data_IF_842985142593
#
_entry.id   IF_842985142593
#
_cell.length_a   1.000
_cell.length_b   1.000
_cell.length_c   1.000
_cell.angle_alpha   90.00
_cell.angle_beta   90.00
_cell.angle_gamma   90.00
#
_symmetry.space_group_name_H-M   'P 1'
#
loop_
_entity.id
_entity.type
_entity.pdbx_description
1 polymer ?
#
# COMPACT_ATOMS: atom_id res chain seq x y z
N UNK A 1 34.44 14.89 -0.21
CA UNK A 1 33.23 15.75 -0.04
C UNK A 1 32.19 14.61 -0.59
N UNK A 2 31.30 14.48 -0.08
CA UNK A 2 30.14 13.72 -0.87
C UNK A 2 28.67 14.28 -0.83
N UNK A 3 28.42 15.21 -2.67
CA UNK A 3 27.81 15.58 -2.30
C UNK A 3 26.13 15.09 -1.82
N UNK A 4 25.17 15.86 -1.05
CA UNK A 4 23.99 15.64 -0.04
C UNK A 4 23.14 14.94 -1.28
N UNK A 5 22.40 14.34 -1.19
CA UNK A 5 21.33 14.88 -1.66
C UNK A 5 20.11 15.68 -2.05
N UNK A 6 19.59 16.34 -2.89
CA UNK A 6 18.58 17.23 -2.74
C UNK A 6 17.26 16.49 -2.79
N UNK A 7 17.05 17.13 -1.42
CA UNK A 7 15.70 16.52 -0.89
C UNK A 7 15.01 17.41 -1.65
N UNK A 8 14.09 17.64 -2.71
CA UNK A 8 12.76 19.01 -2.70
C UNK A 8 11.95 17.90 -1.94
N UNK A 9 11.45 18.95 -1.08
CA UNK A 9 10.43 18.86 -0.24
C UNK A 9 9.24 18.49 -0.59
N UNK A 10 8.58 16.89 -0.77
CA UNK A 10 7.45 16.81 -0.87
C UNK A 10 6.55 17.16 -0.13
N UNK A 11 5.54 17.97 -0.28
CA UNK A 11 4.45 18.99 0.09
C UNK A 11 3.56 17.94 0.85
N UNK A 12 3.86 18.27 2.75
CA UNK A 12 3.18 17.09 3.49
C UNK A 12 3.94 15.90 4.33
N UNK A 13 5.30 16.06 4.08
CA UNK A 13 6.47 15.04 4.44
C UNK A 13 7.30 16.14 4.65
N UNK A 14 7.64 16.18 6.31
CA UNK A 14 8.54 17.57 6.45
C UNK A 14 9.50 16.59 6.35
N UNK A 15 11.17 17.94 5.95
CA UNK A 15 12.31 17.50 5.98
C UNK A 15 12.96 16.62 7.05
N UNK A 16 12.56 16.81 8.21
CA UNK A 16 12.92 16.10 8.87
C UNK A 16 11.98 14.68 9.62
N UNK A 17 11.12 14.33 9.07
CA UNK A 17 10.69 13.28 8.69
C UNK A 17 10.88 12.19 8.08
N UNK A 18 11.71 12.53 6.92
CA UNK A 18 12.25 12.12 6.37
C UNK A 18 13.94 11.84 6.45
N UNK A 19 14.39 13.11 7.35
CA UNK A 19 15.55 12.67 7.54
C UNK A 19 15.51 11.56 9.28
N UNK A 20 15.03 11.61 9.88
CA UNK A 20 14.51 10.40 10.89
C UNK A 20 14.03 9.32 10.60
N UNK A 21 13.21 9.27 9.45
CA UNK A 21 12.95 7.91 8.89
C UNK A 21 14.40 6.91 8.37
N UNK A 22 15.12 7.58 8.22
CA UNK A 22 16.68 7.51 7.40
C UNK A 22 17.59 7.35 8.39
N UNK A 23 17.56 7.83 9.44
CA UNK A 23 18.70 8.25 10.60
C UNK A 23 18.60 7.09 11.34
N UNK A 24 16.79 6.62 11.75
CA UNK A 24 17.39 5.49 12.46
C UNK A 24 16.37 4.15 12.59
N UNK A 25 16.45 3.64 11.20
CA UNK A 25 15.73 2.15 10.67
C UNK A 25 17.04 1.52 10.05
N UNK A 26 16.98 0.21 10.45
CA UNK A 26 17.69 -0.62 10.07
C UNK A 26 17.56 -0.76 8.39
N UNK A 27 18.58 -1.22 7.53
CA UNK A 27 19.01 -1.34 6.12
C UNK A 27 18.04 -1.64 5.44
N UNK A 28 17.07 -2.01 6.03
CA UNK A 28 15.57 -2.15 5.20
C UNK A 28 14.22 -1.99 5.58
N UNK A 29 13.23 -1.31 5.79
CA UNK A 29 12.30 -1.16 6.52
C UNK A 29 10.85 -0.72 5.23
N UNK A 30 10.26 -1.99 5.68
CA UNK A 30 8.74 -1.74 5.16
C UNK A 30 8.15 -1.16 6.12
N UNK A 31 7.84 0.15 5.90
CA UNK A 31 7.91 1.68 6.64
C UNK A 31 6.23 1.32 7.05
N UNK A 32 5.29 0.88 6.14
CA UNK A 32 3.93 0.73 6.36
C UNK A 32 3.69 -0.13 6.04
N UNK A 33 4.18 -1.27 6.54
CA UNK A 33 2.54 -3.20 6.09
C UNK A 33 1.41 -2.92 5.82
N UNK A 34 0.77 -3.58 4.74
CA UNK A 34 -0.53 -3.82 4.29
C UNK A 34 -1.27 -4.83 5.11
N UNK A 35 -2.48 -4.59 5.65
CA UNK A 35 -2.95 -5.13 6.27
C UNK A 35 -4.78 -5.34 5.41
N UNK A 36 -5.54 -6.64 5.76
CA UNK A 36 -6.42 -7.04 5.26
C UNK A 36 -7.54 -6.20 5.35
N UNK A 37 -8.02 -5.25 4.38
CA UNK A 37 -8.70 -4.15 4.36
C UNK A 37 -10.05 -4.60 4.98
N UNK A 38 -10.59 -3.36 5.84
CA UNK A 38 -11.79 -3.73 6.83
C UNK A 38 -13.35 -4.00 5.66
N UNK A 39 -13.62 -3.72 4.93
CA UNK A 39 -14.31 -3.89 4.28
C UNK A 39 -14.27 -5.58 3.29
N UNK A 40 -13.15 -5.87 3.32
CA UNK A 40 -13.30 -7.47 3.30
C UNK A 40 -13.59 -8.17 4.59
N UNK A 41 -13.54 -8.22 5.96
CA UNK A 41 -14.27 -8.63 7.11
C UNK A 41 -15.71 -7.98 6.57
N UNK A 42 -15.97 -7.12 6.38
CA UNK A 42 -17.43 -6.36 6.37
C UNK A 42 -18.27 -7.40 5.80
N UNK A 43 -17.87 -7.47 4.41
CA UNK A 43 -18.71 -8.63 3.46
C UNK A 43 -18.53 -9.67 3.77
N UNK A 44 -17.49 -10.80 4.61
CA UNK A 44 -17.23 -12.09 4.85
C UNK A 44 -18.25 -12.15 5.66
N UNK A 45 -18.39 -11.16 6.77
CA UNK A 45 -19.05 -11.18 8.17
C UNK A 45 -21.07 -11.18 7.86
N UNK A 46 -21.09 -10.65 6.34
CA UNK A 46 -22.41 -10.19 5.99
C UNK A 46 -22.87 -11.38 5.11
N UNK A 47 -22.39 -11.57 4.32
CA UNK A 47 -22.35 -12.99 3.90
C UNK A 47 -22.87 -14.38 5.02
N UNK A 48 -22.26 -14.64 5.93
CA UNK A 48 -22.07 -15.29 6.75
C UNK A 48 -23.44 -15.14 7.84
N UNK A 49 -24.29 -13.81 7.83
CA UNK A 49 -25.06 -14.02 8.63
C UNK A 49 -26.42 -13.83 7.76
N UNK A 50 -26.39 -13.72 6.11
CA UNK A 50 -26.79 -13.96 5.10
C UNK A 50 -27.86 -14.80 4.91
N UNK A 51 -29.50 -15.04 4.64
CA UNK A 51 -29.90 -16.35 4.15
C UNK A 51 -29.62 -16.43 2.69
N UNK A 52 -29.49 -17.84 2.97
CA UNK A 52 -29.04 -18.25 1.16
C UNK A 52 -29.53 -17.85 0.13
N UNK A 53 -30.68 -17.92 0.58
CA UNK A 53 -31.77 -17.52 -0.82
C UNK A 53 -32.52 -16.01 -0.74
N UNK A 54 -31.48 -14.69 0.32
CA UNK A 54 -31.42 -13.76 0.02
C UNK A 54 -30.70 -12.99 -1.96
N UNK A 55 -31.92 -12.59 -2.33
CA UNK A 55 -31.73 -11.48 -3.71
C UNK A 55 -30.82 -10.76 -3.97
N UNK A 56 -29.96 -10.00 -2.60
CA UNK A 56 -28.74 -9.30 -2.87
C UNK A 56 -27.32 -10.30 -2.82
N UNK A 57 -27.58 -11.54 -2.38
CA UNK A 57 -26.62 -12.56 -1.90
C UNK A 57 -25.54 -12.58 -2.78
N UNK A 58 -25.59 -13.07 -4.25
CA UNK A 58 -25.39 -13.14 -5.23
C UNK A 58 -24.07 -12.14 -5.87
N UNK A 59 -25.15 -10.73 -5.54
CA UNK A 59 -23.84 -9.74 -6.01
C UNK A 59 -23.12 -9.47 -4.77
N UNK A 60 -23.07 -9.12 -3.74
CA UNK A 60 -22.38 -9.68 -2.67
C UNK A 60 -21.10 -9.97 -2.48
N UNK A 61 -21.45 -11.58 -3.31
CA UNK A 61 -20.29 -12.68 -3.33
C UNK A 61 -19.63 -12.26 -4.15
N UNK A 62 -20.38 -11.60 -5.60
CA UNK A 62 -19.37 -10.83 -6.32
C UNK A 62 -18.19 -10.19 -6.38
N UNK A 63 -18.80 -9.07 -5.17
CA UNK A 63 -18.11 -8.05 -4.24
C UNK A 63 -17.16 -8.31 -3.91
N UNK A 64 -17.53 -9.51 -2.84
CA UNK A 64 -16.42 -9.82 -2.34
C UNK A 64 -15.73 -10.57 -3.10
N UNK A 65 -15.67 -11.31 -3.92
CA UNK A 65 -14.61 -12.48 -4.76
C UNK A 65 -13.65 -10.65 -5.70
N UNK A 66 -14.33 -9.46 -6.11
CA UNK A 66 -13.59 -8.78 -6.49
C UNK A 66 -12.59 -8.37 -5.76
N UNK A 67 -12.92 -8.01 -4.44
CA UNK A 67 -12.32 -7.31 -3.95
C UNK A 67 -10.96 -8.11 -3.21
N UNK A 68 -11.43 -9.81 -3.07
CA UNK A 68 -10.28 -10.48 -2.42
C UNK A 68 -9.27 -10.64 -3.65
N UNK A 69 -9.72 -10.39 -4.93
CA UNK A 69 -8.54 -11.01 -6.51
C UNK A 69 -8.12 -9.98 -6.19
N UNK A 70 -8.19 -8.44 -6.01
CA UNK A 70 -7.54 -7.49 -6.01
C UNK A 70 -6.58 -7.20 -5.05
N UNK A 71 -7.43 -7.54 -3.77
CA UNK A 71 -6.25 -7.59 -2.07
C UNK A 71 -5.30 -8.90 -2.58
N UNK A 72 -5.32 -9.80 -3.25
CA UNK A 72 -4.41 -11.05 -3.74
C UNK A 72 -3.29 -10.85 -4.28
N UNK A 73 -3.89 -9.51 -5.59
CA UNK A 73 -2.77 -9.16 -6.21
C UNK A 73 -1.80 -8.35 -5.87
N UNK A 74 -2.44 -7.45 -4.79
CA UNK A 74 -2.06 -6.61 -4.27
C UNK A 74 -0.20 -7.45 -3.09
N UNK A 75 -1.01 -8.35 -2.22
CA UNK A 75 -0.01 -9.55 -1.28
C UNK A 75 1.01 -10.07 -3.04
N UNK A 76 0.97 -10.70 -3.64
CA UNK A 76 1.37 -11.00 -5.08
C UNK A 76 2.63 -9.82 -4.76
N UNK A 77 2.17 -8.44 -5.11
CA UNK A 77 3.34 -7.57 -5.18
C UNK A 77 3.71 -7.63 -4.16
N UNK A 78 3.90 -7.35 -3.02
CA UNK A 78 4.29 -7.52 -1.93
C UNK A 78 5.50 -8.41 -1.65
N UNK A 79 4.94 -9.46 -1.74
CA UNK A 79 5.64 -10.94 -1.92
C UNK A 79 6.72 -10.59 -2.37
N UNK A 80 7.10 -10.11 -4.25
CA UNK A 80 8.26 -9.97 -4.89
C UNK A 80 8.68 -8.82 -4.44
N UNK A 81 8.12 -7.91 -3.89
CA UNK A 81 9.27 -6.43 -2.93
C UNK A 81 9.86 -6.91 -2.15
N UNK A 82 9.32 -7.99 -1.70
CA UNK A 82 10.19 -8.94 -0.04
C UNK A 82 11.47 -9.61 -0.62
N UNK A 83 11.52 -10.20 -1.59
CA UNK A 83 12.82 -10.89 -2.33
C UNK A 83 13.95 -9.75 -2.78
N UNK A 84 13.74 -8.31 -2.92
CA UNK A 84 14.88 -7.58 -2.90
C UNK A 84 15.49 -7.36 -2.45
N UNK A 85 16.98 -7.97 -3.02
CA UNK A 85 18.33 -7.34 -2.01
C UNK A 85 18.60 -6.10 -2.23
N UNK A 86 19.50 -5.81 -1.00
CA UNK A 86 20.41 -4.82 -1.03
C UNK A 86 19.52 -3.63 -0.50
N UNK A 87 20.25 -2.88 0.21
CA UNK A 87 19.64 -2.16 1.57
C UNK A 87 19.49 -0.05 1.58
N UNK A 88 18.90 0.09 0.11
CA UNK A 88 18.93 1.17 -0.07
C UNK A 88 17.49 1.71 -0.67
N UNK A 89 16.19 1.22 0.16
CA UNK A 89 14.82 1.39 -0.20
C UNK A 89 14.26 1.45 0.41
N UNK A 90 12.71 2.33 0.52
CA UNK A 90 12.00 2.09 1.54
C UNK A 90 10.64 1.83 0.65
N UNK A 91 9.67 1.10 1.50
CA UNK A 91 8.53 0.28 0.99
C UNK A 91 7.43 0.74 1.50
N UNK A 92 6.45 1.09 1.21
CA UNK A 92 5.51 2.00 1.17
C UNK A 92 4.05 1.26 1.27
N UNK A 93 3.53 0.63 1.60
CA UNK A 93 2.34 0.04 1.01
C UNK A 93 0.67 0.38 1.89
N UNK A 94 0.11 0.80 0.47
CA UNK A 94 -1.32 1.60 0.91
C UNK A 94 -1.12 3.13 1.32
N UNK A 95 -0.44 4.03 0.58
CA UNK A 95 -0.04 5.19 1.53
C UNK A 95 -1.06 6.10 1.20
N UNK A 96 -1.87 6.32 1.99
CA UNK A 96 -2.50 8.05 1.94
C UNK A 96 -1.99 9.11 2.29
N UNK A 97 -1.93 9.82 1.02
CA UNK A 97 -1.26 11.36 0.84
C UNK A 97 -2.35 12.43 0.80
N UNK A 98 -2.31 13.33 1.44
CA UNK A 98 -3.31 14.81 1.08
C UNK A 98 -2.23 15.60 0.68
N UNK A 99 -3.30 16.09 -0.47
CA UNK A 99 -2.43 17.46 -1.21
C UNK A 99 -3.44 18.42 -1.29
N UNK A 100 -3.42 19.50 -0.39
CA UNK A 100 -4.46 20.69 -0.02
C UNK A 100 -5.75 19.68 0.45
N UNK A 101 -6.78 19.86 -0.22
CA UNK A 101 -8.07 19.08 0.37
C UNK A 101 -8.65 17.77 -0.57
N UNK A 102 -7.40 17.72 -1.34
CA UNK A 102 -7.58 15.93 -2.23
C UNK A 102 -6.69 15.07 -1.10
N UNK A 103 -7.14 13.63 -1.05
CA UNK A 103 -6.33 12.66 -0.71
C UNK A 103 -6.72 12.03 -2.36
N UNK A 104 -5.12 11.54 -2.31
CA UNK A 104 -4.49 10.04 -3.03
C UNK A 104 -4.12 9.10 -2.34
N UNK A 105 -4.22 7.40 -2.66
CA UNK A 105 -4.02 6.42 -2.29
C UNK A 105 -3.07 6.13 -3.61
N UNK A 106 -1.98 5.94 -3.09
CA UNK A 106 -0.61 4.93 -3.57
C UNK A 106 -0.61 3.23 -3.33
N UNK A 107 -0.92 2.87 -4.00
CA UNK A 107 -0.70 0.83 -3.72
C UNK A 107 0.52 0.59 -3.32
N UNK A 108 1.46 0.93 -4.02
CA UNK A 108 3.01 0.78 -3.19
C UNK A 108 3.80 2.22 -3.87
N UNK A 109 4.45 2.59 -2.91
CA UNK A 109 5.48 3.41 -3.52
C UNK A 109 6.80 2.55 -2.69
N UNK A 110 7.66 2.55 -3.86
CA UNK A 110 9.32 2.45 -3.48
C UNK A 110 10.27 3.35 -3.69
N UNK A 111 10.83 3.64 -2.39
CA UNK A 111 11.71 4.89 -2.27
C UNK A 111 13.34 4.97 -2.02
N UNK A 112 13.94 5.40 -3.18
CA UNK A 112 15.88 5.01 -3.25
C UNK A 112 15.80 6.84 -2.74
N UNK A 113 17.58 6.54 -2.79
CA UNK A 113 17.99 7.80 -2.84
C UNK A 113 17.73 8.63 -4.20
N UNK A 114 17.62 7.98 -5.08
CA UNK A 114 17.82 8.18 -6.13
C UNK A 114 16.84 8.68 -7.20
N UNK A 115 15.32 7.90 -6.88
CA UNK A 115 14.43 7.77 -7.61
C UNK A 115 13.39 7.08 -6.76
N UNK A 116 11.93 7.84 -6.46
CA UNK A 116 10.55 7.15 -6.31
C UNK A 116 9.56 6.39 -7.49
N UNK A 117 9.49 4.95 -7.37
CA UNK A 117 8.51 4.71 -7.82
C UNK A 117 7.69 4.12 -7.52
N UNK A 118 6.09 4.52 -8.12
CA UNK A 118 5.20 4.11 -8.10
C UNK A 118 4.82 2.88 -8.53
N UNK A 119 3.95 2.14 -7.68
CA UNK A 119 3.59 0.55 -8.43
C UNK A 119 2.07 0.29 -8.38
N UNK A 120 1.45 0.63 -9.11
CA UNK A 120 -0.20 0.63 -9.16
C UNK A 120 -0.75 -0.88 -9.54
N UNK A 121 -1.28 -1.60 -8.91
CA UNK A 121 -1.86 -3.27 -8.96
C UNK A 121 -3.40 -2.82 -9.50
N UNK A 122 -2.78 -3.31 -10.98
CA UNK A 122 -4.09 -3.99 -11.73
C UNK A 122 -4.58 -5.33 -11.52
N UNK A 123 -5.48 -6.06 -10.89
CA UNK A 123 -6.00 -7.52 -10.98
C UNK A 123 -7.42 -7.28 -11.58
N UNK A 124 -7.62 -8.17 -12.40
CA UNK A 124 -9.00 -8.45 -12.98
C UNK A 124 -9.64 -10.50 -12.83
N UNK A 125 -10.87 -10.14 -12.39
CA UNK A 125 -11.76 -11.08 -12.08
C UNK A 125 -11.67 -11.90 -13.29
#
# INVERSE_FOLDING_TARGET
>A
MRDKPIITEIEGISKSFIEWLIIEGDDHLIAKKRTTPLQLYALESLISRMRQKHKKRSDIEGDLTKRKTGFKGELALDYELGKLQGNNYYIFQDLRLKSGHLYFQLDTLLLTKHFGLILEIKTTI
#
